data_IF_654730025055
#
_entry.id   IF_654730025055
#
_cell.length_a   1.000
_cell.length_b   1.000
_cell.length_c   1.000
_cell.angle_alpha   90.00
_cell.angle_beta   90.00
_cell.angle_gamma   90.00
#
_symmetry.space_group_name_H-M   'P 1'
#
loop_
_entity.id
_entity.type
_entity.pdbx_description
1 polymer ?
#
# COMPACT_ATOMS: atom_id res chain seq x y z
N UNK A 1 32.82 -11.37 -2.63
CA UNK A 1 31.62 -10.71 -2.81
C UNK A 1 30.54 -12.21 -3.22
N UNK A 2 29.94 -12.21 -2.23
CA UNK A 2 28.71 -13.19 -2.54
C UNK A 2 27.83 -13.03 -3.67
N UNK A 3 27.81 -13.95 -4.75
CA UNK A 3 26.79 -13.91 -5.37
C UNK A 3 25.41 -13.70 -4.69
N UNK A 4 24.47 -12.83 -4.64
CA UNK A 4 23.23 -12.48 -4.57
C UNK A 4 22.36 -13.06 -5.17
N UNK A 5 21.97 -14.03 -4.67
CA UNK A 5 20.49 -14.85 -6.02
C UNK A 5 19.70 -14.75 -5.14
N UNK A 6 19.33 -13.69 -5.01
CA UNK A 6 17.86 -12.95 -4.57
C UNK A 6 16.88 -13.53 -5.71
N UNK A 7 16.33 -14.81 -5.56
CA UNK A 7 15.13 -14.89 -6.99
C UNK A 7 14.12 -14.17 -7.09
N UNK A 8 13.97 -13.59 -7.93
CA UNK A 8 12.51 -12.16 -7.88
C UNK A 8 11.66 -13.07 -8.98
N UNK A 9 10.69 -13.36 -8.09
CA UNK A 9 9.28 -14.05 -8.45
C UNK A 9 8.21 -13.44 -9.31
N UNK A 10 8.52 -13.10 -10.71
CA UNK A 10 7.71 -12.23 -11.24
C UNK A 10 6.50 -13.27 -12.10
N UNK A 11 5.57 -12.86 -11.02
CA UNK A 11 4.25 -13.93 -10.83
C UNK A 11 3.51 -12.68 -11.53
N UNK A 12 3.04 -11.28 -10.55
CA UNK A 12 2.09 -10.23 -10.53
C UNK A 12 2.55 -9.50 -11.66
N UNK A 13 4.09 -9.22 -12.18
CA UNK A 13 4.99 -8.71 -13.25
C UNK A 13 5.17 -9.31 -14.23
N UNK A 14 5.08 -10.70 -14.32
CA UNK A 14 5.20 -11.74 -15.32
C UNK A 14 4.55 -10.88 -16.90
N UNK A 15 5.25 -10.06 -17.52
CA UNK A 15 5.07 -9.86 -18.91
C UNK A 15 4.44 -8.16 -18.81
N UNK A 16 4.89 -7.72 -17.87
CA UNK A 16 4.91 -6.11 -17.45
C UNK A 16 5.64 -5.62 -19.09
N UNK A 17 6.46 -5.92 -19.21
CA UNK A 17 7.31 -4.96 -20.15
C UNK A 17 7.19 -5.85 -21.86
N UNK A 18 5.91 -7.00 -21.80
CA UNK A 18 5.03 -7.22 -23.01
C UNK A 18 4.52 -6.14 -24.14
N UNK A 19 4.96 -5.99 -25.30
CA UNK A 19 4.03 -5.14 -25.72
C UNK A 19 2.34 -5.73 -25.73
N UNK A 20 1.54 -4.82 -25.43
CA UNK A 20 -0.12 -4.38 -25.21
C UNK A 20 -0.32 -5.77 -24.08
N UNK A 21 0.56 -6.07 -23.48
CA UNK A 21 0.68 -7.04 -22.16
C UNK A 21 -0.79 -6.69 -20.96
N UNK A 22 -1.45 -5.53 -21.72
CA UNK A 22 -3.26 -5.48 -21.16
C UNK A 22 -4.03 -5.77 -21.65
N UNK A 23 -3.72 -6.54 -22.58
CA UNK A 23 -5.17 -7.02 -23.48
C UNK A 23 -5.75 -8.53 -22.89
N UNK A 24 -6.63 -8.93 -23.22
CA UNK A 24 -7.58 -10.37 -22.75
C UNK A 24 -6.32 -11.35 -23.51
N UNK A 25 -6.50 -11.41 -24.95
CA UNK A 25 -5.28 -12.25 -25.53
C UNK A 25 -4.12 -12.48 -24.93
N UNK A 26 -3.52 -10.96 -24.80
CA UNK A 26 -1.96 -11.11 -24.13
C UNK A 26 -2.07 -12.21 -22.56
N UNK A 27 -3.04 -11.71 -22.04
CA UNK A 27 -2.71 -12.67 -20.39
C UNK A 27 -3.47 -13.95 -20.53
N UNK A 28 -4.76 -14.59 -21.94
CA UNK A 28 -4.70 -15.84 -22.37
C UNK A 28 -3.55 -16.60 -22.64
N UNK A 29 -3.04 -15.85 -23.54
CA UNK A 29 -1.49 -16.55 -24.07
C UNK A 29 -0.96 -17.08 -22.48
N UNK A 30 -0.52 -16.48 -21.47
CA UNK A 30 -0.12 -16.72 -20.45
C UNK A 30 -0.44 -17.39 -19.64
N UNK A 31 -1.19 -17.85 -19.68
CA UNK A 31 -2.17 -18.89 -18.65
C UNK A 31 -3.32 -18.12 -18.18
N UNK A 32 -3.65 -17.22 -18.37
CA UNK A 32 -4.55 -16.17 -17.52
C UNK A 32 -6.04 -17.06 -17.64
N UNK A 33 -7.00 -16.86 -16.39
CA UNK A 33 -8.09 -17.53 -16.38
C UNK A 33 -8.25 -18.93 -16.03
N UNK A 34 -6.94 -19.54 -16.03
CA UNK A 34 -6.83 -21.58 -15.66
C UNK A 34 -7.32 -20.94 -13.83
N UNK A 35 -6.68 -20.23 -13.50
CA UNK A 35 -7.19 -20.67 -11.76
C UNK A 35 -8.63 -20.54 -11.50
N UNK A 36 -9.27 -19.58 -12.40
CA UNK A 36 -10.79 -19.07 -12.40
C UNK A 36 -12.02 -20.54 -12.76
N UNK A 37 -11.05 -21.00 -14.06
CA UNK A 37 -11.72 -22.24 -14.33
C UNK A 37 -11.58 -23.04 -13.34
N UNK A 38 -10.46 -23.44 -12.31
CA UNK A 38 -10.20 -24.68 -11.32
C UNK A 38 -11.25 -24.35 -10.40
N UNK A 39 -11.12 -22.72 -9.85
CA UNK A 39 -12.50 -22.29 -9.10
C UNK A 39 -14.02 -22.57 -9.24
N UNK A 40 -13.77 -22.27 -10.44
CA UNK A 40 -15.52 -23.00 -11.11
C UNK A 40 -16.00 -23.99 -10.91
N UNK A 41 -15.13 -25.12 -10.44
CA UNK A 41 -15.36 -26.58 -10.49
C UNK A 41 -14.99 -27.05 -8.60
N UNK A 42 -15.27 -25.50 -7.82
CA UNK A 42 -15.28 -25.75 -6.20
C UNK A 42 -16.19 -25.19 -5.82
N UNK A 43 -16.46 -25.46 -4.31
CA UNK A 43 -17.64 -25.31 -3.58
C UNK A 43 -16.87 -24.32 -3.00
N UNK A 44 -17.67 -23.07 -3.24
CA UNK A 44 -17.40 -21.98 -2.10
C UNK A 44 -16.48 -21.84 -0.68
N UNK A 45 -16.82 -22.96 -0.36
CA UNK A 45 -16.25 -23.09 1.30
C UNK A 45 -14.47 -23.41 1.06
N UNK A 46 -14.35 -24.25 -0.50
CA UNK A 46 -13.63 -25.06 -0.10
C UNK A 46 -12.36 -24.14 -1.28
N UNK A 47 -12.90 -23.03 -1.85
CA UNK A 47 -11.81 -21.67 -2.42
C UNK A 47 -11.46 -21.10 -1.33
N UNK A 48 -12.46 -20.40 -0.09
CA UNK A 48 -11.96 -20.02 1.12
C UNK A 48 -10.75 -20.69 1.99
N UNK A 49 -10.68 -22.02 2.04
CA UNK A 49 -10.15 -22.68 2.74
C UNK A 49 -8.52 -22.69 2.07
N UNK A 50 -9.22 -23.01 1.07
CA UNK A 50 -7.79 -23.06 -0.12
C UNK A 50 -6.94 -21.29 0.34
N UNK A 51 -7.51 -20.43 0.34
CA UNK A 51 -6.49 -19.38 0.21
C UNK A 51 -6.57 -19.65 1.88
N UNK A 52 -7.18 -19.34 2.79
CA UNK A 52 -6.48 -19.78 4.30
C UNK A 52 -4.91 -20.89 4.31
N UNK A 53 -4.93 -22.00 3.73
CA UNK A 53 -4.11 -22.99 3.92
C UNK A 53 -2.81 -22.33 2.96
N UNK A 54 -3.31 -21.16 2.33
CA UNK A 54 -1.85 -20.92 1.39
C UNK A 54 -1.00 -19.50 2.43
N UNK A 55 -2.20 -18.86 3.08
CA UNK A 55 -1.72 -18.15 4.36
C UNK A 55 -1.61 -16.75 3.41
N UNK A 56 -2.10 -16.49 2.54
CA UNK A 56 -1.89 -15.10 2.00
C UNK A 56 -2.37 -13.79 2.88
N UNK A 57 -1.95 -13.05 3.33
CA UNK A 57 -2.28 -11.74 3.99
C UNK A 57 -2.31 -10.40 3.56
N UNK A 58 -3.09 -9.59 4.03
CA UNK A 58 -4.00 -8.33 2.84
C UNK A 58 -2.40 -7.70 2.43
N UNK A 59 -2.56 -6.94 1.31
CA UNK A 59 -1.24 -6.46 0.59
C UNK A 59 -1.39 -4.78 0.66
N UNK A 60 -2.83 -4.28 1.56
CA UNK A 60 -3.04 -3.09 1.54
C UNK A 60 -2.76 -2.47 2.71
N UNK A 61 -1.53 -2.96 3.57
CA UNK A 61 -0.70 -2.13 4.83
C UNK A 61 -0.72 -2.96 6.06
N UNK A 62 -1.92 -3.39 6.60
CA UNK A 62 -2.11 -3.64 8.29
C UNK A 62 -2.20 -5.43 7.88
N UNK A 63 -1.84 -6.02 6.45
CA UNK A 63 -1.40 -7.95 6.41
C UNK A 63 -2.04 -8.90 7.47
N UNK A 64 -3.73 -8.07 7.31
CA UNK A 64 -4.61 -9.34 8.25
C UNK A 64 -4.87 -10.79 7.23
N UNK A 65 -4.95 -11.94 7.62
CA UNK A 65 -5.10 -12.67 6.75
C UNK A 65 -6.55 -12.72 6.14
N UNK A 66 -5.89 -13.28 4.40
CA UNK A 66 -7.47 -12.72 3.47
C UNK A 66 -8.10 -13.92 3.64
N UNK A 67 -8.03 -15.22 3.87
CA UNK A 67 -8.47 -16.31 3.62
C UNK A 67 -9.95 -16.03 5.33
N UNK A 68 -9.16 -15.75 6.46
CA UNK A 68 -9.48 -15.52 7.60
C UNK A 68 -10.68 -14.33 7.64
N UNK A 69 -10.24 -13.08 6.91
CA UNK A 69 -11.24 -11.86 6.25
C UNK A 69 -12.72 -12.58 5.89
N UNK A 70 -12.49 -13.02 4.83
CA UNK A 70 -13.64 -14.09 4.00
C UNK A 70 -14.64 -14.81 4.92
N UNK A 71 -14.07 -15.95 5.76
CA UNK A 71 -14.71 -16.65 6.45
C UNK A 71 -15.82 -15.76 7.77
N UNK A 72 -15.51 -14.53 7.92
CA UNK A 72 -16.01 -13.49 8.59
C UNK A 72 -17.72 -13.26 8.16
N UNK A 73 -18.13 -13.55 6.77
CA UNK A 73 -19.33 -13.49 6.65
C UNK A 73 -20.05 -14.18 7.17
N UNK A 74 -21.37 -13.35 7.47
CA UNK A 74 -22.50 -14.68 8.24
C UNK A 74 -22.97 -15.24 6.91
N UNK A 75 -23.79 -16.31 7.35
CA UNK A 75 -24.39 -17.32 6.58
C UNK A 75 -25.22 -16.92 5.70
N UNK A 76 -25.19 -17.34 4.24
CA UNK A 76 -25.98 -16.82 3.18
C UNK A 76 -27.32 -17.08 3.24
N UNK A 77 -28.03 -15.61 3.37
CA UNK A 77 -29.00 -15.19 3.64
C UNK A 77 -30.21 -15.05 2.48
N UNK A 78 -29.55 -15.20 0.71
CA UNK A 78 -29.75 -15.28 -0.10
C UNK A 78 -30.21 -13.36 -0.56
N UNK A 79 -29.72 -13.10 0.22
CA UNK A 79 -29.89 -11.16 -0.10
C UNK A 79 -27.78 -10.90 -0.79
N UNK A 80 -27.76 -9.78 -1.12
CA UNK A 80 -26.83 -9.22 -2.24
C UNK A 80 -25.50 -9.48 -0.89
N UNK A 81 -24.78 -10.01 -1.17
CA UNK A 81 -23.33 -9.32 -0.56
C UNK A 81 -22.42 -8.90 -1.72
N UNK A 82 -21.69 -8.13 -1.13
CA UNK A 82 -20.66 -7.32 -2.12
C UNK A 82 -19.11 -7.69 -1.62
N UNK A 83 -18.21 -7.64 -2.87
CA UNK A 83 -16.64 -6.94 -3.06
C UNK A 83 -16.67 -5.83 -2.93
N UNK A 84 -15.80 -5.30 -2.31
CA UNK A 84 -15.33 -3.76 -2.71
C UNK A 84 -13.53 -4.10 -2.88
N UNK A 85 -13.16 -4.01 -3.89
CA UNK A 85 -11.48 -3.46 -4.42
C UNK A 85 -11.18 -2.25 -3.68
N UNK A 86 -10.24 -2.26 -2.57
CA UNK A 86 -9.69 -0.57 -2.35
C UNK A 86 -8.51 -0.92 -3.50
N UNK A 87 -8.74 0.28 -4.23
CA UNK A 87 -7.35 0.93 -5.60
C UNK A 87 -7.75 1.88 -5.40
N UNK A 88 -7.46 2.65 -3.98
CA UNK A 88 -7.43 3.91 -3.18
C UNK A 88 -5.65 4.11 -2.94
N UNK A 89 -4.90 3.56 -3.65
CA UNK A 89 -3.53 3.73 -3.41
C UNK A 89 -3.06 5.06 -3.69
N UNK A 90 -3.01 5.68 -2.03
CA UNK A 90 -3.13 7.31 -1.83
C UNK A 90 -1.60 7.14 -1.16
N UNK A 91 -1.36 6.27 -0.49
CA UNK A 91 0.36 6.40 0.67
C UNK A 91 1.44 6.94 -0.11
N UNK A 92 1.83 7.74 0.65
CA UNK A 92 3.36 8.25 -0.10
C UNK A 92 4.36 7.68 -0.14
N UNK A 93 5.05 7.55 -1.32
CA UNK A 93 5.64 6.38 -1.81
C UNK A 93 5.20 4.87 -2.53
N UNK A 94 4.08 4.39 -1.87
CA UNK A 94 3.15 3.34 -3.08
C UNK A 94 2.91 3.75 -4.32
N UNK A 95 3.18 2.37 -5.09
CA UNK A 95 3.06 2.56 -6.06
C UNK A 95 3.39 0.77 -7.08
N UNK A 96 2.17 0.49 -6.60
CA UNK A 96 2.02 -1.07 -7.15
C UNK A 96 0.57 -1.66 -7.66
N UNK A 97 -0.25 -1.14 -7.10
CA UNK A 97 -1.97 -1.27 -7.40
C UNK A 97 -1.74 -0.81 -9.10
N UNK A 98 -1.38 0.42 -9.16
CA UNK A 98 -1.79 1.43 -10.65
C UNK A 98 -0.84 0.88 -11.61
N UNK A 99 0.49 0.32 -11.28
CA UNK A 99 0.95 -0.70 -12.33
C UNK A 99 0.73 -1.64 -12.46
N UNK A 100 -0.31 -2.80 -11.62
CA UNK A 100 -0.75 -3.85 -11.78
C UNK A 100 -1.75 -3.51 -12.63
N UNK A 101 -2.53 -2.64 -12.51
CA UNK A 101 -3.80 -2.19 -13.19
C UNK A 101 -3.75 -1.59 -14.13
N UNK A 102 -2.60 -1.01 -14.56
CA UNK A 102 -2.26 -0.21 -16.24
C UNK A 102 -1.35 -2.02 -17.23
N UNK A 103 -0.69 -2.49 -16.52
CA UNK A 103 0.18 -3.43 -17.15
C UNK A 103 -0.66 -4.87 -17.39
N UNK A 104 -1.28 -5.11 -16.46
CA UNK A 104 -2.42 -6.68 -16.39
C UNK A 104 -3.34 -6.38 -15.36
N UNK A 105 -4.69 -5.48 -15.87
CA UNK A 105 -5.82 -5.79 -15.34
C UNK A 105 -6.52 -7.05 -15.72
N UNK A 106 -5.97 -7.56 -16.19
CA UNK A 106 -7.20 -9.18 -16.10
C UNK A 106 -6.43 -9.78 -14.80
N UNK A 107 -5.33 -9.59 -14.69
CA UNK A 107 -5.06 -10.77 -12.76
C UNK A 107 -5.75 -10.05 -12.23
N UNK A 108 -6.13 -8.53 -12.27
CA UNK A 108 -7.16 -8.38 -10.78
C UNK A 108 -8.30 -8.89 -11.04
N UNK A 109 -9.23 -8.79 -12.81
CA UNK A 109 -10.56 -9.38 -12.70
C UNK A 109 -10.79 -11.12 -12.38
N UNK A 110 -9.38 -11.68 -12.55
CA UNK A 110 -9.34 -13.10 -12.39
C UNK A 110 -9.77 -13.38 -11.00
N UNK A 111 -8.96 -12.73 -10.48
CA UNK A 111 -8.86 -12.68 -8.49
C UNK A 111 -10.30 -12.04 -8.18
N UNK A 112 -10.59 -11.11 -9.05
CA UNK A 112 -12.11 -10.33 -8.24
C UNK A 112 -13.62 -11.96 -8.68
N UNK A 113 -13.17 -12.22 -9.79
CA UNK A 113 -14.03 -13.44 -9.80
C UNK A 113 -13.78 -14.81 -9.39
N UNK A 114 -12.78 -14.96 -8.94
CA UNK A 114 -12.61 -16.19 -7.64
C UNK A 114 -12.88 -15.78 -6.42
N UNK A 115 -12.55 -14.42 -6.23
CA UNK A 115 -12.93 -14.07 -4.82
C UNK A 115 -14.53 -13.78 -4.65
N UNK A 116 -15.48 -13.88 -5.59
CA UNK A 116 -16.80 -13.11 -5.72
C UNK A 116 -17.06 -14.51 -5.72
N UNK A 117 -16.85 -15.64 -6.34
CA UNK A 117 -17.36 -17.21 -6.64
C UNK A 117 -17.36 -17.53 -4.50
N UNK A 118 -16.15 -17.62 -3.86
CA UNK A 118 -15.81 -17.97 -2.55
C UNK A 118 -17.17 -17.37 -1.90
N UNK A 119 -17.27 -15.78 -1.86
CA UNK A 119 -18.29 -15.43 -0.85
C UNK A 119 -19.39 -14.92 -1.35
N UNK A 120 -20.10 -16.30 -2.52
CA UNK A 120 -21.20 -15.63 -3.05
C UNK A 120 -21.24 -14.54 -3.42
N UNK A 121 -20.83 -13.24 -4.49
CA UNK A 121 -21.22 -12.12 -4.42
C UNK A 121 -21.41 -12.33 -6.05
N UNK A 122 -22.61 -11.34 -5.90
CA UNK A 122 -22.42 -11.31 -7.85
C UNK A 122 -22.44 -9.74 -8.54
N UNK A 123 -21.96 -8.73 -7.29
CA UNK A 123 -21.83 -7.65 -7.74
C UNK A 123 -20.28 -7.05 -7.37
N UNK A 124 -19.37 -6.97 -7.73
CA UNK A 124 -18.18 -6.78 -7.03
C UNK A 124 -17.72 -4.52 -7.43
N UNK A 125 -17.49 -3.64 -7.07
CA UNK A 125 -16.49 -2.62 -6.98
C UNK A 125 -14.95 -2.73 -6.45
N UNK A 126 -15.19 -1.57 -7.60
CA UNK A 126 -13.10 -1.30 -8.04
C UNK A 126 -13.19 0.25 -7.67
N UNK A 127 -12.79 0.27 -6.02
CA UNK A 127 -12.94 1.89 -5.62
C UNK A 127 -11.66 2.57 -6.37
N UNK A 128 -11.71 3.19 -7.11
CA UNK A 128 -10.34 3.97 -7.77
C UNK A 128 -10.21 5.16 -7.34
N UNK A 129 -8.89 5.94 -7.05
CA UNK A 129 -8.19 7.54 -6.95
C UNK A 129 -9.34 7.73 -7.96
N UNK A 130 -9.85 8.98 -7.80
CA UNK A 130 -10.40 10.40 -8.74
C UNK A 130 -9.29 10.22 -9.58
N UNK A 131 -8.55 10.94 -9.48
CA UNK A 131 -7.09 11.54 -10.35
C UNK A 131 -6.70 10.84 -11.30
N UNK A 132 -6.28 9.22 -10.93
CA UNK A 132 -5.85 8.10 -12.15
C UNK A 132 -6.72 7.38 -13.67
N UNK A 133 -7.58 8.61 -14.01
CA UNK A 133 -8.91 8.75 -14.99
C UNK A 133 -8.09 7.67 -15.60
N UNK A 134 -6.94 7.57 -16.52
CA UNK A 134 -6.07 6.65 -17.32
C UNK A 134 -6.72 5.27 -16.78
N UNK A 135 -5.97 4.81 -15.13
CA UNK A 135 -6.38 3.39 -15.07
C UNK A 135 -7.60 2.97 -15.09
N UNK A 136 -8.58 3.93 -14.36
CA UNK A 136 -10.16 3.92 -14.76
C UNK A 136 -10.47 3.37 -16.13
N UNK A 137 -9.91 4.21 -17.11
CA UNK A 137 -10.11 4.01 -18.75
C UNK A 137 -9.64 2.06 -19.30
N UNK A 138 -8.56 2.51 -18.40
CA UNK A 138 -7.94 0.94 -18.79
C UNK A 138 -8.80 -0.33 -18.08
N UNK A 139 -8.84 -0.30 -16.71
CA UNK A 139 -9.85 -1.13 -16.25
C UNK A 139 -11.26 -1.46 -16.98
N UNK A 140 -11.76 -0.23 -17.00
CA UNK A 140 -12.99 -0.87 -17.62
C UNK A 140 -13.25 -1.45 -18.83
N UNK A 141 -12.01 -0.90 -19.61
CA UNK A 141 -11.91 -1.25 -21.02
C UNK A 141 -11.62 -3.29 -21.30
N UNK A 142 -11.03 -3.68 -19.86
CA UNK A 142 -10.47 -5.24 -19.89
C UNK A 142 -12.01 -5.42 -18.98
N UNK A 143 -12.44 -4.90 -18.21
CA UNK A 143 -13.88 -5.68 -17.62
C UNK A 143 -14.52 -5.71 -18.97
N UNK A 144 -14.80 -4.88 -20.30
CA UNK A 144 -15.59 -5.19 -21.01
C UNK A 144 -15.02 -6.31 -21.77
N UNK A 145 -13.54 -6.81 -22.21
CA UNK A 145 -13.27 -7.65 -22.90
C UNK A 145 -13.24 -8.86 -22.05
N UNK A 146 -13.47 -9.08 -20.81
CA UNK A 146 -13.74 -10.38 -19.91
C UNK A 146 -15.21 -10.41 -19.80
N UNK A 147 -16.06 -9.77 -19.97
CA UNK A 147 -17.27 -9.58 -20.57
C UNK A 147 -18.05 -10.22 -21.53
N UNK A 148 -17.15 -9.76 -22.66
CA UNK A 148 -17.90 -10.15 -23.93
C UNK A 148 -16.94 -11.21 -24.13
N UNK A 149 -16.20 -11.81 -23.67
CA UNK A 149 -15.65 -13.33 -23.82
C UNK A 149 -16.26 -14.47 -22.82
N UNK A 150 -17.38 -13.82 -22.64
CA UNK A 150 -17.83 -14.70 -21.29
C UNK A 150 -17.37 -15.24 -20.29
N UNK A 151 -16.28 -14.80 -19.56
CA UNK A 151 -15.44 -15.30 -18.65
C UNK A 151 -16.02 -14.75 -17.23
N UNK A 152 -16.85 -13.64 -17.11
CA UNK A 152 -17.54 -13.19 -15.94
C UNK A 152 -18.94 -14.05 -15.47
N UNK A 153 -19.31 -14.75 -16.36
CA UNK A 153 -20.65 -15.19 -16.10
C UNK A 153 -22.04 -13.98 -15.67
N UNK A 154 -22.53 -14.28 -14.74
CA UNK A 154 -23.27 -13.27 -13.98
C UNK A 154 -22.68 -11.86 -13.47
N UNK A 155 -21.51 -12.36 -12.95
CA UNK A 155 -20.72 -11.29 -12.15
C UNK A 155 -20.67 -10.04 -12.99
N UNK A 156 -21.31 -8.89 -12.23
CA UNK A 156 -21.08 -7.67 -12.22
C UNK A 156 -19.76 -6.51 -11.94
N UNK A 157 -19.06 -6.12 -12.52
CA UNK A 157 -17.67 -5.28 -11.91
C UNK A 157 -17.79 -3.93 -12.23
N UNK A 158 -18.05 -2.99 -11.14
CA UNK A 158 -18.37 -1.79 -11.58
C UNK A 158 -16.94 -0.90 -11.01
N UNK A 159 -16.60 -0.22 -12.27
CA UNK A 159 -15.35 0.73 -11.17
C UNK A 159 -16.11 2.03 -11.23
N UNK A 160 -15.67 2.50 -9.70
CA UNK A 160 -15.76 3.85 -9.14
C UNK A 160 -14.62 4.71 -8.90
N UNK A 161 -14.79 5.74 -9.51
CA UNK A 161 -14.22 7.13 -9.27
C UNK A 161 -14.08 7.56 -8.12
N UNK A 162 -12.99 7.67 -7.48
CA UNK A 162 -13.30 8.82 -6.00
C UNK A 162 -13.03 10.01 -6.34
N UNK A 163 -13.28 10.40 -5.08
CA UNK A 163 -13.01 12.15 -5.16
C UNK A 163 -11.47 12.66 -4.55
N UNK A 164 -10.26 11.88 -4.78
CA UNK A 164 -9.03 12.46 -4.11
C UNK A 164 -8.78 12.16 -2.72
N UNK A 165 -9.19 11.68 -1.96
CA UNK A 165 -9.61 11.87 -0.42
C UNK A 165 -8.30 10.62 -0.50
N UNK A 166 -7.18 10.54 0.43
CA UNK A 166 -6.41 9.11 0.84
C UNK A 166 -7.14 8.73 2.15
N UNK A 167 -8.60 9.44 2.80
CA UNK A 167 -8.48 8.87 3.52
C UNK A 167 -9.55 7.74 3.47
N UNK A 168 -9.92 7.41 2.14
CA UNK A 168 -10.83 6.93 1.56
C UNK A 168 -10.34 5.23 1.38
N UNK A 169 -9.03 5.36 1.66
CA UNK A 169 -8.21 4.40 1.76
C UNK A 169 -8.61 3.24 2.87
N UNK A 170 -9.16 4.07 3.99
CA UNK A 170 -9.50 3.19 5.24
C UNK A 170 -11.23 2.34 4.62
N UNK A 171 -11.33 1.47 5.48
CA UNK A 171 -12.30 0.17 4.52
C UNK A 171 -13.51 1.11 5.15
N UNK A 172 -13.49 1.61 5.68
CA UNK A 172 -15.45 1.99 6.08
C UNK A 172 -15.89 3.50 5.44
N UNK A 173 -14.37 3.87 5.24
CA UNK A 173 -14.50 5.70 4.72
C UNK A 173 -14.82 5.34 3.39
N UNK A 174 -14.09 4.55 3.07
CA UNK A 174 -14.40 3.90 1.03
C UNK A 174 -15.42 3.82 0.98
N UNK A 175 -16.19 2.73 1.96
CA UNK A 175 -17.59 2.61 1.89
C UNK A 175 -18.50 3.70 1.95
N UNK A 176 -18.14 4.94 2.98
CA UNK A 176 -18.98 6.06 2.54
C UNK A 176 -19.37 6.58 1.73
N UNK A 177 -17.94 6.99 1.26
CA UNK A 177 -18.03 7.78 -0.14
C UNK A 177 -18.28 6.88 -1.00
N UNK A 178 -18.53 5.47 -1.33
CA UNK A 178 -18.97 4.64 -2.64
C UNK A 178 -20.94 4.71 -2.94
N UNK A 179 -21.26 4.59 -0.86
CA UNK A 179 -22.56 5.25 -0.98
C UNK A 179 -22.73 6.55 -1.30
N UNK A 180 -22.11 7.46 -1.46
CA UNK A 180 -22.26 8.99 -1.35
C UNK A 180 -22.07 9.78 -0.84
N UNK A 181 -21.94 9.51 0.54
CA UNK A 181 -21.08 10.63 1.75
C UNK A 181 -19.94 11.07 1.47
N UNK A 182 -19.63 11.92 2.74
CA UNK A 182 -18.42 12.27 2.54
C UNK A 182 -17.64 11.03 3.17
N UNK A 183 -16.46 10.63 3.06
CA UNK A 183 -15.42 9.40 3.42
C UNK A 183 -14.95 9.66 4.56
N UNK A 184 -15.89 9.39 5.92
CA UNK A 184 -15.70 9.23 6.74
C UNK A 184 -15.38 8.29 7.88
N UNK A 185 -14.51 7.39 8.43
CA UNK A 185 -14.58 6.18 8.99
C UNK A 185 -15.52 6.05 10.01
N UNK A 186 -16.66 4.65 9.73
CA UNK A 186 -17.17 3.93 10.49
C UNK A 186 -17.10 3.48 12.14
N UNK A 187 -17.85 3.72 12.69
CA UNK A 187 -17.83 2.98 14.78
C UNK A 187 -17.53 1.65 13.96
N UNK A 188 -16.78 0.94 14.69
CA UNK A 188 -16.94 -0.69 15.02
C UNK A 188 -17.04 -1.27 16.03
N UNK A 189 -17.67 -2.06 16.31
CA UNK A 189 -18.48 -3.35 15.49
C UNK A 189 -19.97 -2.06 15.00
N UNK A 190 -20.73 -2.18 13.93
CA UNK A 190 -20.23 -3.68 13.43
C UNK A 190 -19.63 -3.87 12.45
N UNK A 191 -18.50 -4.80 12.20
CA UNK A 191 -17.21 -4.93 10.99
C UNK A 191 -18.28 -4.94 9.85
N UNK A 192 -17.63 -4.80 8.28
CA UNK A 192 -17.97 -4.63 7.22
C UNK A 192 -18.30 -6.05 6.45
N UNK A 193 -17.58 -6.80 7.34
CA UNK A 193 -18.13 -8.01 6.98
C UNK A 193 -20.03 -8.86 7.26
N UNK A 194 -19.76 -8.15 8.03
CA UNK A 194 -21.61 -7.99 8.69
C UNK A 194 -22.61 -6.89 7.99
N UNK A 195 -22.02 -5.69 8.34
CA UNK A 195 -22.85 -4.69 7.56
C UNK A 195 -21.75 -3.36 7.15
N UNK A 196 -21.65 -3.61 6.19
CA UNK A 196 -20.50 -3.01 4.95
C UNK A 196 -21.32 -1.87 3.83
N UNK A 197 -21.24 -2.46 2.68
CA UNK A 197 -21.84 -1.75 1.60
C UNK A 197 -23.46 -2.06 1.80
N UNK A 198 -23.91 -0.57 1.64
CA UNK A 198 -25.70 -0.22 1.99
C UNK A 198 -25.69 -1.43 2.96
N UNK A 199 -25.16 -1.40 4.37
CA UNK A 199 -25.19 -2.55 5.19
C UNK A 199 -26.16 -3.98 5.32
N UNK A 200 -24.80 -4.09 4.18
CA UNK A 200 -24.51 -5.75 3.48
C UNK A 200 -23.35 -5.98 4.09
N UNK A 201 -23.54 -7.60 4.00
CA UNK A 201 -22.03 -8.27 4.22
C UNK A 201 -21.18 -7.96 3.07
N UNK A 202 -19.90 -7.22 3.44
CA UNK A 202 -18.76 -6.88 2.47
C UNK A 202 -17.54 -7.12 2.69
N UNK A 203 -16.64 -8.10 1.73
CA UNK A 203 -15.43 -8.37 1.95
C UNK A 203 -14.65 -6.83 1.55
N UNK A 204 -14.40 -6.62 1.54
CA UNK A 204 -12.79 -5.21 1.19
C UNK A 204 -11.71 -5.73 1.20
N UNK A 205 -10.73 -5.97 0.15
CA UNK A 205 -9.90 -6.42 0.19
C UNK A 205 -8.69 -5.41 -0.86
N UNK A 206 -7.49 -5.34 -1.33
CA UNK A 206 -6.73 -4.44 -1.83
C UNK A 206 -6.22 -5.05 -3.29
N UNK A 207 -6.05 -4.04 -4.17
CA UNK A 207 -5.74 -5.03 -5.66
C UNK A 207 -4.96 -5.75 -5.56
N UNK A 208 -3.39 -5.68 -5.06
CA UNK A 208 -2.75 -6.89 -5.31
C UNK A 208 -3.09 -7.78 -3.86
N UNK A 209 -3.83 -7.73 -2.98
CA UNK A 209 -4.26 -9.19 -2.19
C UNK A 209 -4.93 -9.79 -3.25
N UNK A 210 -5.87 -9.58 -4.02
CA UNK A 210 -7.04 -9.86 -4.87
C UNK A 210 -6.19 -10.57 -5.99
N UNK A 211 -5.28 -9.90 -6.83
CA UNK A 211 -4.27 -10.60 -7.80
C UNK A 211 -3.40 -11.89 -7.49
N UNK A 212 -3.13 -11.64 -5.88
CA UNK A 212 -2.52 -12.98 -5.82
C UNK A 212 -2.90 -13.88 -5.45
N UNK A 213 -4.65 -13.78 -5.60
CA UNK A 213 -5.38 -15.00 -5.50
C UNK A 213 -5.19 -16.17 -6.91
N UNK A 214 -4.85 -15.42 -7.83
CA UNK A 214 -4.78 -16.07 -9.08
C UNK A 214 -3.95 -17.23 -9.25
N UNK A 215 -2.52 -16.39 -8.99
CA UNK A 215 -1.19 -17.74 -8.69
C UNK A 215 -1.22 -18.87 -7.59
N UNK A 216 -2.51 -18.63 -6.68
CA UNK A 216 -3.10 -19.64 -5.87
C UNK A 216 -3.65 -21.04 -6.21
N UNK A 217 -4.48 -20.29 -7.17
CA UNK A 217 -5.10 -21.26 -8.01
C UNK A 217 -4.45 -21.80 -9.01
N UNK A 218 -4.00 -21.15 -9.78
CA UNK A 218 -3.03 -21.60 -11.20
C UNK A 218 -2.02 -22.94 -10.50
N UNK A 219 -1.55 -22.86 -9.16
CA UNK A 219 -0.82 -23.22 -8.69
C UNK A 219 -1.49 -24.13 -8.02
N UNK A 220 -1.11 -24.01 -6.48
CA UNK A 220 -1.71 -24.39 -5.23
C UNK A 220 -1.18 -23.95 -4.35
N UNK A 221 -2.24 -23.87 -3.04
CA UNK A 221 -1.85 -23.22 -2.07
C UNK A 221 -0.69 -23.43 -1.37
N UNK A 222 -0.29 -24.70 -1.20
CA UNK A 222 1.31 -25.12 -0.94
C UNK A 222 2.73 -24.44 -2.08
N UNK A 223 2.34 -24.58 -3.04
CA UNK A 223 3.23 -23.51 -4.02
C UNK A 223 3.44 -22.06 -3.49
N UNK A 224 2.03 -21.28 -3.14
CA UNK A 224 2.38 -19.75 -2.97
C UNK A 224 2.93 -20.25 -1.36
N UNK A 225 2.34 -21.09 -0.02
CA UNK A 225 2.78 -21.01 0.88
C UNK A 225 4.23 -21.27 1.04
N UNK A 226 5.15 -21.84 0.07
CA UNK A 226 5.97 -22.22 0.08
C UNK A 226 7.15 -21.18 0.15
N UNK A 227 6.81 -19.59 -0.57
CA UNK A 227 7.27 -18.94 -0.97
C UNK A 227 7.72 -18.24 0.71
N UNK A 228 8.09 -17.01 0.93
CA UNK A 228 8.47 -15.93 2.01
C UNK A 228 8.99 -16.56 3.59
N UNK A 229 8.73 -16.09 4.63
CA UNK A 229 8.34 -16.47 5.80
C UNK A 229 7.65 -17.60 6.80
N UNK A 230 8.09 -17.97 7.99
CA UNK A 230 7.41 -18.79 8.52
C UNK A 230 5.98 -18.35 8.81
N UNK A 231 5.57 -16.82 8.49
CA UNK A 231 4.21 -15.83 9.26
C UNK A 231 3.75 -15.35 8.09
N UNK A 232 4.83 -14.75 6.98
CA UNK A 232 4.45 -13.78 6.28
C UNK A 232 4.77 -14.26 4.94
N UNK A 233 3.56 -15.33 4.37
CA UNK A 233 3.99 -16.32 3.06
C UNK A 233 3.43 -15.70 1.95
N UNK A 234 4.48 -15.90 1.01
CA UNK A 234 4.43 -15.85 -0.64
C UNK A 234 5.52 -14.53 -0.63
N UNK A 235 4.72 -13.93 -1.72
CA UNK A 235 5.33 -13.02 -2.29
C UNK A 235 4.67 -11.12 -2.35
N UNK A 236 5.49 -10.30 -2.98
CA UNK A 236 4.80 -9.28 -2.70
C UNK A 236 6.02 -7.98 -3.29
N UNK A 237 4.81 -6.94 -4.18
CA UNK A 237 5.41 -5.77 -4.62
C UNK A 237 6.12 -4.76 -4.00
N UNK A 238 7.58 -4.31 -3.59
CA UNK A 238 8.19 -3.72 -3.23
C UNK A 238 8.46 -2.62 -4.01
N UNK A 239 8.10 -1.20 -3.91
CA UNK A 239 8.44 -0.03 -4.31
C UNK A 239 9.43 0.56 -4.29
N UNK A 240 10.46 1.27 -4.76
CA UNK A 240 11.38 1.43 -4.23
C UNK A 240 11.82 2.87 -5.08
N UNK A 241 11.94 3.50 -4.18
CA UNK A 241 12.07 5.28 -4.55
C UNK A 241 12.96 5.99 -4.04
N UNK A 242 13.03 7.53 -4.64
CA UNK A 242 14.24 8.37 -3.73
C UNK A 242 15.99 8.07 -4.50
N UNK A 243 16.66 8.06 -3.53
CA UNK A 243 17.67 7.80 -3.67
C UNK A 243 18.56 7.23 -4.35
N UNK A 244 18.01 6.47 -5.33
CA UNK A 244 18.46 4.65 -5.48
C UNK A 244 18.92 5.03 -7.21
N UNK A 245 19.54 4.28 -7.52
CA UNK A 245 20.07 4.37 -9.20
C UNK A 245 18.86 4.03 -10.29
N UNK A 246 18.24 2.98 -9.82
CA UNK A 246 17.23 2.37 -10.43
C UNK A 246 15.61 2.17 -9.81
N UNK A 247 15.19 3.63 -9.24
CA UNK A 247 13.68 3.10 -8.56
C UNK A 247 12.90 2.25 -9.85
N UNK A 248 11.91 1.60 -8.62
CA UNK A 248 11.30 0.85 -9.18
C UNK A 248 10.17 -0.56 -8.76
N UNK A 249 9.78 -1.05 -9.27
CA UNK A 249 9.20 -2.43 -8.49
C UNK A 249 9.38 -3.11 -8.65
N UNK A 250 9.62 -4.36 -7.33
CA UNK A 250 10.64 -5.19 -7.06
C UNK A 250 9.73 -6.22 -7.04
N UNK A 251 9.31 -7.50 -7.46
CA UNK A 251 8.22 -8.64 -6.45
C UNK A 251 9.47 -9.76 -6.35
N UNK A 252 9.54 -9.78 -4.89
CA UNK A 252 10.21 -10.74 -4.49
C UNK A 252 8.86 -11.36 -3.65
N UNK A 253 9.59 -12.61 -2.96
CA UNK A 253 9.57 -13.40 -1.73
C UNK A 253 9.03 -12.13 -0.44
N UNK A 254 7.83 -12.31 0.92
CA UNK A 254 8.82 -12.13 1.70
C UNK A 254 10.39 -12.42 2.09
N UNK A 255 11.02 -11.45 3.38
CA UNK A 255 11.92 -11.77 3.84
C UNK A 255 13.14 -11.72 2.97
N UNK A 256 13.21 -11.28 1.91
CA UNK A 256 14.03 -9.95 1.23
C UNK A 256 14.12 -8.41 2.01
N UNK A 257 15.55 -8.84 2.24
CA UNK A 257 16.40 -7.50 3.12
C UNK A 257 16.06 -6.17 1.96
N UNK A 258 16.46 -4.93 2.94
CA UNK A 258 16.62 -3.39 2.51
C UNK A 258 17.19 -3.63 1.28
N UNK A 259 18.81 -4.05 2.25
CA UNK A 259 19.68 -4.19 1.34
C UNK A 259 20.20 -4.72 0.12
N UNK A 260 19.47 -6.20 0.03
CA UNK A 260 19.44 -6.80 -1.28
C UNK A 260 18.24 -6.09 -2.68
N UNK A 261 17.56 -4.87 -2.00
CA UNK A 261 16.49 -4.88 -2.41
C UNK A 261 17.27 -3.72 -2.94
N UNK A 262 18.16 -2.59 -2.34
CA UNK A 262 19.31 -1.62 -2.95
C UNK A 262 19.83 -1.93 -3.69
N UNK A 263 20.66 -3.08 -3.63
CA UNK A 263 21.95 -3.71 -4.31
C UNK A 263 21.33 -4.02 -5.61
N UNK A 264 19.58 -4.50 -5.89
CA UNK A 264 18.95 -4.56 -7.27
C UNK A 264 18.46 -3.77 -7.66
N UNK A 265 18.24 -2.47 -7.35
CA UNK A 265 18.30 -1.17 -7.40
C UNK A 265 19.24 -0.33 -8.11
N UNK A 266 20.16 -0.88 -7.92
CA UNK A 266 22.19 -0.46 -8.56
C UNK A 266 22.75 0.04 -7.73
N UNK A 267 21.86 0.23 -6.23
CA UNK A 267 22.87 1.18 -5.01
C UNK A 267 22.44 2.87 -5.12
N UNK A 268 22.51 3.13 -4.07
CA UNK A 268 22.83 4.67 -3.80
C UNK A 268 23.13 5.06 -4.68
N UNK A 269 22.62 6.37 -5.22
CA UNK A 269 23.23 7.29 -6.26
C UNK A 269 24.75 7.45 -5.91
N UNK A 270 25.08 7.47 -7.27
CA UNK A 270 27.33 7.67 -7.28
C UNK A 270 27.24 9.12 -6.13
N UNK A 271 28.49 8.59 -4.88
CA UNK A 271 29.35 9.42 -3.88
C UNK A 271 28.17 9.33 -3.12
N UNK A 272 27.27 8.99 -3.02
CA UNK A 272 26.50 9.51 -1.96
C UNK A 272 26.18 8.11 -0.96
N UNK A 273 25.84 8.34 0.15
CA UNK A 273 25.68 7.32 0.97
C UNK A 273 23.64 6.98 1.87
N UNK A 274 23.47 6.33 2.15
CA UNK A 274 22.59 5.78 2.88
C UNK A 274 22.43 6.71 4.25
N UNK A 275 21.04 7.35 4.74
CA UNK A 275 20.52 8.30 5.58
C UNK A 275 19.75 7.58 6.67
N UNK A 276 18.78 7.49 6.11
CA UNK A 276 17.26 6.76 6.22
C UNK A 276 16.48 6.52 5.37
N UNK A 277 15.48 5.74 5.31
CA UNK A 277 14.69 5.17 4.83
C UNK A 277 13.06 4.41 5.08
N UNK A 278 12.03 4.47 4.67
CA UNK A 278 10.62 4.22 5.25
C UNK A 278 10.64 2.47 4.70
N UNK A 279 9.83 1.61 5.64
CA UNK A 279 9.75 0.43 5.57
C UNK A 279 8.16 0.27 4.39
N UNK A 280 7.28 1.19 4.82
CA UNK A 280 5.97 0.92 4.31
C UNK A 280 5.17 2.02 4.01
N UNK A 281 6.30 3.45 3.32
CA UNK A 281 5.66 4.75 3.27
C UNK A 281 5.48 5.63 4.45
N UNK A 282 5.13 6.65 4.30
CA UNK A 282 5.44 7.63 5.16
C UNK A 282 4.81 7.97 6.20
N UNK A 283 3.83 6.56 6.05
CA UNK A 283 2.80 6.43 7.80
C UNK A 283 3.73 5.38 8.87
N UNK A 284 5.50 5.39 8.39
CA UNK A 284 5.80 4.09 9.07
C UNK A 284 7.07 4.84 9.76
N UNK A 285 7.66 4.56 11.24
CA UNK A 285 8.54 5.28 11.76
C UNK A 285 9.49 4.93 11.16
N UNK A 286 10.48 5.32 10.40
CA UNK A 286 11.82 5.82 9.99
C UNK A 286 13.24 4.75 10.32
N UNK A 287 13.61 3.91 9.30
CA UNK A 287 14.79 2.93 9.34
C UNK A 287 16.22 3.77 9.62
N UNK A 288 17.62 3.49 9.54
CA UNK A 288 18.26 3.56 9.24
C UNK A 288 19.39 2.47 8.53
N UNK A 289 20.88 2.87 8.20
CA UNK A 289 21.69 2.09 8.27
C UNK A 289 21.37 0.61 8.73
N UNK A 290 21.22 0.77 10.03
CA UNK A 290 21.26 -0.33 11.27
C UNK A 290 20.07 -1.26 11.25
N UNK A 291 18.83 -1.24 10.48
CA UNK A 291 17.28 -2.00 9.79
C UNK A 291 18.09 -2.64 8.72
N UNK A 292 18.90 -2.31 7.84
CA UNK A 292 19.18 -2.75 6.11
C UNK A 292 18.80 -4.41 6.44
N UNK A 293 19.28 -4.70 7.08
CA UNK A 293 19.10 -6.79 7.35
C UNK A 293 18.01 -7.24 7.93
N UNK A 294 17.49 -6.35 8.60
CA UNK A 294 16.17 -6.83 9.07
C UNK A 294 15.28 -7.29 7.79
N UNK A 295 14.53 -8.78 8.18
CA UNK A 295 13.36 -9.98 6.81
C UNK A 295 12.23 -8.37 6.69
N UNK A 296 12.54 -7.90 5.47
CA UNK A 296 10.73 -7.40 4.85
C UNK A 296 9.80 -8.42 4.83
N UNK A 297 9.12 -8.64 6.32
CA UNK A 297 7.93 -9.24 6.41
C UNK A 297 7.70 -8.48 7.49
N UNK A 298 5.84 -8.77 8.12
CA UNK A 298 5.75 -8.08 9.01
C UNK A 298 5.74 -8.51 10.45
N UNK A 299 6.38 -9.57 10.82
CA UNK A 299 6.90 -9.75 12.26
C UNK A 299 7.68 -9.39 12.52
N UNK A 300 9.31 -9.29 12.07
CA UNK A 300 10.58 -8.79 11.69
C UNK A 300 10.35 -7.56 11.93
N UNK A 301 9.99 -7.13 10.54
CA UNK A 301 9.76 -5.13 10.96
C UNK A 301 9.01 -4.62 12.36
N UNK A 302 8.10 -5.71 12.32
CA UNK A 302 7.26 -4.82 13.88
C UNK A 302 8.21 -5.09 14.58
N UNK A 303 9.04 -6.27 14.76
CA UNK A 303 9.81 -6.46 15.99
C UNK A 303 11.01 -5.15 15.88
N UNK A 304 11.48 -5.26 14.89
CA UNK A 304 12.44 -3.91 15.21
C UNK A 304 11.96 -2.30 15.22
N UNK A 305 10.43 -2.16 15.07
CA UNK A 305 9.82 -0.85 15.72
C UNK A 305 9.23 -0.35 14.42
N UNK A 306 9.12 -0.72 13.66
CA UNK A 306 8.18 -0.26 12.56
C UNK A 306 7.09 -1.06 11.96
N UNK A 307 6.80 -0.69 10.64
CA UNK A 307 5.77 -1.26 9.97
C UNK A 307 5.64 -1.66 8.81
N UNK A 308 5.39 -2.94 8.36
CA UNK A 308 6.09 -2.70 6.59
C UNK A 308 4.97 -2.10 6.07
N UNK A 309 3.51 -2.17 6.16
CA UNK A 309 3.09 -1.40 5.54
C UNK A 309 2.54 -1.89 3.90
N UNK A 310 2.50 -0.63 3.45
CA UNK A 310 2.58 -0.85 1.89
C UNK A 310 3.47 -1.29 1.25
N UNK A 311 4.79 -1.61 1.75
CA UNK A 311 5.99 -2.25 1.30
C UNK A 311 6.45 -0.64 0.59
N UNK A 312 6.28 0.35 0.55
CA UNK A 312 6.79 1.43 -0.06
C UNK A 312 7.97 1.84 0.28
N UNK A 313 9.74 1.81 0.05
CA UNK A 313 10.58 1.98 0.25
C UNK A 313 11.09 2.80 -0.13
N UNK A 314 10.98 4.43 0.72
CA UNK A 314 11.68 5.50 0.48
C UNK A 314 12.71 5.75 0.67
N UNK A 315 14.01 5.64 -0.17
CA UNK A 315 15.23 6.20 0.51
C UNK A 315 16.07 7.63 0.00
N UNK A 316 16.44 8.14 1.28
CA UNK A 316 16.93 8.70 1.54
C UNK A 316 18.59 9.03 1.72
N UNK A 317 19.18 9.75 1.06
CA UNK A 317 21.07 9.61 1.72
C UNK A 317 21.05 11.14 2.07
N UNK A 318 22.24 11.11 2.83
CA UNK A 318 23.01 12.29 3.53
C UNK A 318 22.84 13.51 3.25
N UNK A 319 22.56 14.12 1.97
CA UNK A 319 21.94 15.77 1.88
C UNK A 319 20.65 15.64 1.97
N UNK A 320 19.81 14.41 2.58
CA UNK A 320 18.48 14.98 2.85
C UNK A 320 18.05 15.64 3.79
N UNK A 321 17.34 16.84 4.02
CA UNK A 321 17.11 16.84 6.02
C UNK A 321 15.70 16.48 6.34
N UNK A 322 16.17 15.21 7.30
CA UNK A 322 14.83 14.46 7.99
C UNK A 322 13.71 15.29 7.94
N UNK A 323 13.64 16.70 8.97
CA UNK A 323 12.84 17.68 9.23
C UNK A 323 12.22 18.57 8.04
N UNK A 324 12.76 18.67 7.15
CA UNK A 324 12.13 18.83 5.51
C UNK A 324 11.22 17.38 5.09
N UNK A 325 11.62 16.83 5.41
CA UNK A 325 10.83 15.06 4.65
C UNK A 325 9.72 14.74 5.63
N UNK A 326 9.85 15.32 7.05
CA UNK A 326 8.73 15.10 7.69
C UNK A 326 7.33 15.75 7.98
N UNK A 327 8.28 16.99 7.44
CA UNK A 327 7.50 18.47 7.37
C UNK A 327 6.63 18.08 6.10
N UNK A 328 7.31 17.61 5.28
CA UNK A 328 6.00 17.25 3.88
C UNK A 328 5.11 16.20 3.89
N UNK A 329 5.42 15.65 4.97
CA UNK A 329 4.61 14.36 5.26
C UNK A 329 3.66 14.78 6.35
N UNK A 330 3.64 15.57 7.60
CA UNK A 330 2.82 16.27 7.99
C UNK A 330 2.07 17.06 7.33
N UNK A 331 2.16 18.37 6.39
CA UNK A 331 1.42 18.63 5.26
C UNK A 331 0.68 17.57 4.33
N UNK A 332 0.80 16.92 4.17
CA UNK A 332 0.15 15.82 3.61
C UNK A 332 -1.23 14.95 4.85
N UNK A 333 -0.34 14.54 6.28
CA UNK A 333 -1.34 14.32 6.95
C UNK A 333 -2.58 15.04 7.24
N UNK A 334 -1.93 16.70 7.40
CA UNK A 334 -2.98 17.83 7.97
C UNK A 334 -4.01 17.83 6.78
N UNK A 335 -3.39 17.66 5.48
CA UNK A 335 -4.58 18.15 4.26
C UNK A 335 -5.62 16.51 4.29
N UNK A 336 -5.13 15.39 4.32
CA UNK A 336 -5.81 14.88 4.10
C UNK A 336 -6.83 14.27 5.68
N UNK A 337 -6.39 14.70 6.78
CA UNK A 337 -7.15 14.51 7.78
C UNK A 337 -9.21 14.87 7.43
N UNK A 338 -9.43 13.63 7.55
CA UNK A 338 -11.36 13.93 7.45
C UNK A 338 -11.64 15.07 8.18
N UNK A 339 -11.09 15.24 9.34
CA UNK A 339 -11.42 16.17 10.32
C UNK A 339 -12.57 15.96 11.51
N UNK A 340 -12.90 14.44 11.19
CA UNK A 340 -13.71 13.70 12.05
C UNK A 340 -13.31 13.84 13.90
N UNK A 341 -12.02 13.62 14.43
CA UNK A 341 -11.73 13.22 15.60
C UNK A 341 -10.65 14.47 15.97
N UNK A 342 -10.68 15.04 17.24
CA UNK A 342 -9.97 16.15 17.63
C UNK A 342 -8.30 15.82 17.74
N UNK A 343 -7.83 14.68 18.01
CA UNK A 343 -6.48 14.32 18.48
C UNK A 343 -5.98 14.19 16.88
N UNK A 344 -6.39 14.26 15.38
CA UNK A 344 -6.10 14.09 14.39
C UNK A 344 -6.08 15.63 14.12
N UNK A 345 -7.83 16.01 13.88
CA UNK A 345 -7.93 17.33 13.02
C UNK A 345 -7.22 18.62 13.50
N UNK A 346 -7.04 18.63 15.21
CA UNK A 346 -6.24 19.74 15.47
C UNK A 346 -4.78 19.42 16.04
N UNK A 347 -4.16 18.33 16.12
CA UNK A 347 -2.87 17.81 16.46
C UNK A 347 -2.26 17.73 15.07
N UNK A 348 -2.97 17.25 13.79
CA UNK A 348 -1.81 17.31 12.68
C UNK A 348 -1.39 18.57 12.58
N UNK A 349 -2.57 19.77 12.64
CA UNK A 349 -2.31 21.14 12.78
C UNK A 349 -0.99 21.56 13.71
N UNK A 350 -1.27 21.58 14.67
CA UNK A 350 -0.23 21.69 15.87
C UNK A 350 0.76 21.65 15.32
N UNK A 351 1.02 20.21 15.10
CA UNK A 351 2.51 19.35 14.42
C UNK A 351 3.22 20.09 13.21
N UNK A 352 2.27 20.40 11.82
CA UNK A 352 2.52 21.26 10.93
C UNK A 352 3.19 22.73 11.06
N UNK A 353 2.70 23.36 12.36
CA UNK A 353 2.95 24.48 12.67
C UNK A 353 4.58 24.51 13.38
N UNK A 354 4.46 23.80 14.11
CA UNK A 354 5.65 23.34 14.67
C UNK A 354 7.20 23.06 14.06
N UNK A 355 6.75 22.10 13.12
CA UNK A 355 7.42 21.65 11.47
C UNK A 355 7.98 22.64 10.58
N UNK A 356 6.97 23.36 10.75
CA UNK A 356 7.12 24.60 9.10
C UNK A 356 8.12 25.44 10.19
N UNK A 357 8.30 26.12 11.53
CA UNK A 357 9.18 26.59 12.32
C UNK A 357 10.23 26.44 12.17
N UNK A 358 10.43 25.09 12.74
CA UNK A 358 11.56 24.14 12.40
C UNK A 358 12.66 24.18 11.40
N UNK A 359 11.56 24.10 9.82
CA UNK A 359 12.53 23.88 8.72
C UNK A 359 12.36 25.49 8.56
N UNK A 360 11.82 26.08 8.76
CA UNK A 360 12.39 27.56 8.70
C UNK A 360 13.67 28.58 9.80
N UNK A 361 14.35 27.53 10.44
CA UNK A 361 15.49 27.61 11.43
C UNK A 361 14.60 28.84 12.33
N UNK A 362 13.34 29.19 12.31
CA UNK A 362 12.75 29.73 13.72
C UNK A 362 11.55 29.09 14.96
N UNK A 363 12.47 27.84 14.86
CA UNK A 363 12.20 27.12 16.33
C UNK A 363 11.75 28.07 17.43
N UNK A 364 11.27 27.79 18.46
CA UNK A 364 11.30 27.88 19.69
C UNK A 364 11.64 27.27 20.90
N UNK A 365 12.38 27.55 21.63
CA UNK A 365 12.60 26.98 23.11
C UNK A 365 11.37 26.14 23.44
N UNK A 366 11.81 24.44 23.70
CA UNK A 366 10.84 23.69 23.81
C UNK A 366 9.58 23.28 22.86
N UNK A 367 9.70 23.86 21.30
CA UNK A 367 9.30 23.24 20.52
C UNK A 367 9.67 21.77 20.12
N UNK A 368 10.41 21.35 20.33
CA UNK A 368 10.88 19.23 19.99
C UNK A 368 10.17 18.62 20.84
N UNK A 369 9.96 19.09 22.37
CA UNK A 369 9.40 18.23 23.26
C UNK A 369 8.22 18.43 22.90
N UNK A 370 7.68 19.52 22.82
CA UNK A 370 6.30 19.86 22.79
C UNK A 370 5.64 19.11 21.22
N UNK A 371 6.71 19.03 20.01
CA UNK A 371 6.22 18.40 18.99
C UNK A 371 5.92 17.03 19.22
N UNK A 372 6.70 16.31 20.19
CA UNK A 372 7.10 14.48 20.44
C UNK A 372 6.00 14.22 21.26
N UNK A 373 5.08 15.42 22.45
CA UNK A 373 4.38 15.50 23.01
C UNK A 373 3.17 15.21 22.62
N UNK A 374 2.62 15.75 21.74
CA UNK A 374 1.69 16.35 20.78
C UNK A 374 1.57 14.69 19.73
N UNK A 375 2.69 14.19 19.40
CA UNK A 375 2.50 13.07 18.62
C UNK A 375 2.33 11.91 19.05
N UNK A 376 2.58 12.01 20.71
CA UNK A 376 2.07 10.75 21.26
C UNK A 376 0.90 11.46 22.14
N UNK A 377 0.37 12.30 22.01
CA UNK A 377 -1.50 12.69 22.46
C UNK A 377 -2.30 12.17 21.26
N UNK A 378 -1.98 12.18 20.06
CA UNK A 378 -2.25 11.42 19.15
C UNK A 378 -2.29 9.93 18.87
N UNK A 379 -1.01 9.18 19.13
CA UNK A 379 -1.17 8.16 18.59
C UNK A 379 -1.65 7.30 19.60
N UNK A 380 -2.89 6.46 19.20
CA UNK A 380 -3.67 5.07 19.86
C UNK A 380 -4.63 6.10 20.52
N UNK A 381 -4.92 7.09 20.08
CA UNK A 381 -5.96 8.18 20.17
C UNK A 381 -6.84 8.67 19.59
N UNK A 382 -6.33 8.17 17.98
CA UNK A 382 -7.55 8.73 16.87
C UNK A 382 -8.03 8.05 16.61
N UNK A 383 -9.44 8.06 15.88
CA UNK A 383 -10.56 7.60 15.44
C UNK A 383 -10.11 6.38 14.58
N UNK A 384 -9.24 6.89 13.70
CA UNK A 384 -8.83 5.54 12.43
C UNK A 384 -7.23 5.99 12.67
N UNK A 385 -6.56 5.05 12.17
CA UNK A 385 -5.16 4.74 11.99
C UNK A 385 -4.39 6.27 11.25
N UNK A 386 -4.85 7.34 10.46
CA UNK A 386 -4.18 8.44 9.78
C UNK A 386 -3.95 9.06 11.18
N UNK A 387 -4.18 9.19 12.19
CA UNK A 387 -3.82 10.13 13.27
C UNK A 387 -2.29 9.30 13.65
N UNK A 388 -1.82 7.78 14.04
CA UNK A 388 -1.06 7.18 13.95
C UNK A 388 0.04 7.31 12.59
N UNK A 389 -0.32 7.05 11.79
CA UNK A 389 0.31 7.52 10.56
C UNK A 389 0.67 8.89 10.75
N UNK A 390 0.23 9.93 11.26
CA UNK A 390 1.25 11.44 11.45
C UNK A 390 2.04 11.27 12.49
N UNK A 391 1.63 11.14 13.61
CA UNK A 391 2.80 10.34 14.52
C UNK A 391 3.99 10.30 14.62
N UNK A 392 3.73 9.18 14.08
CA UNK A 392 5.04 8.23 14.02
C UNK A 392 6.49 8.24 13.18
N UNK A 393 5.88 9.08 11.86
CA UNK A 393 7.01 9.46 11.24
C UNK A 393 8.14 10.53 12.40
N UNK A 394 7.30 11.45 13.01
CA UNK A 394 7.63 12.49 13.95
C UNK A 394 8.05 11.81 15.16
N UNK A 395 7.70 10.38 15.58
CA UNK A 395 8.43 10.39 16.92
C UNK A 395 9.55 9.48 16.75
N UNK A 396 9.60 9.16 15.72
CA UNK A 396 10.80 8.22 15.27
C UNK A 396 12.14 9.32 14.45
N UNK A 397 11.82 10.05 13.84
CA UNK A 397 12.31 11.36 13.45
C UNK A 397 13.27 11.89 14.55
N UNK A 398 12.30 12.20 15.87
CA UNK A 398 13.50 13.01 17.11
C UNK A 398 13.98 12.04 17.41
N UNK A 399 13.58 10.86 17.86
CA UNK A 399 14.32 9.70 18.51
C UNK A 399 15.74 9.49 17.42
N UNK A 400 15.37 9.11 16.43
CA UNK A 400 16.98 8.92 15.34
C UNK A 400 17.94 10.22 14.92
N UNK A 401 16.92 11.55 14.94
CA UNK A 401 18.07 12.53 14.51
C UNK A 401 17.66 13.94 15.24
N UNK A 402 17.67 13.90 16.54
CA UNK A 402 16.91 14.73 17.51
C UNK A 402 17.81 16.03 17.26
N UNK A 403 19.33 16.01 16.62
CA UNK A 403 20.28 17.18 16.31
C UNK A 403 19.88 17.61 15.64
N UNK A 404 19.02 17.11 14.42
CA UNK A 404 18.65 18.04 13.07
C UNK A 404 17.46 18.91 13.71
N UNK A 405 16.50 18.60 14.57
CA UNK A 405 14.99 19.31 15.25
C UNK A 405 15.59 20.64 15.97
N UNK A 406 17.27 20.27 16.39
CA UNK A 406 17.40 21.45 17.23
C UNK A 406 18.32 22.27 17.06
N UNK A 407 19.25 21.99 15.39
CA UNK A 407 19.44 22.45 14.64
C UNK A 407 18.38 23.77 13.84
N UNK A 408 17.20 23.18 13.69
CA UNK A 408 16.25 24.02 13.30
C UNK A 408 15.55 25.15 14.19
N UNK A 409 15.97 24.73 15.38
CA UNK A 409 15.78 26.10 16.32
C UNK A 409 16.39 28.07 15.98
N UNK A 410 17.55 27.40 15.50
CA UNK A 410 18.08 28.93 14.92
C UNK A 410 18.41 29.08 13.46
N UNK A 411 18.96 27.49 12.21
CA UNK A 411 19.67 27.36 11.05
C UNK A 411 18.50 26.92 10.60
N UNK A 412 17.54 27.49 9.31
CA UNK A 412 16.87 26.44 8.25
C UNK A 412 17.85 25.25 8.01
N UNK A 413 16.94 24.45 7.77
CA UNK A 413 17.07 23.05 7.17
C UNK A 413 17.65 22.98 5.72
N UNK A 414 16.83 24.32 5.10
CA UNK A 414 17.45 24.24 3.67
C UNK A 414 19.15 24.66 3.60
N UNK A 415 19.83 25.69 4.76
CA UNK A 415 20.71 25.99 4.87
C UNK A 415 21.74 24.71 4.99
N UNK A 416 21.51 24.01 5.96
CA UNK A 416 21.85 23.03 6.44
C UNK A 416 22.46 21.66 5.21
N UNK A 417 20.94 21.62 4.37
CA UNK A 417 20.85 20.87 3.50
C UNK A 417 20.59 21.67 2.26
N UNK A 418 21.79 22.10 1.57
CA UNK A 418 21.54 22.47 0.64
C UNK A 418 21.29 22.15 -0.72
N UNK A 419 19.98 22.21 -1.27
CA UNK A 419 19.41 20.83 -2.61
C UNK A 419 20.44 21.26 -3.54
N UNK A 420 21.17 20.34 -3.99
CA UNK A 420 21.97 20.29 -5.62
C UNK A 420 20.75 20.11 -6.30
N UNK A 421 20.06 20.93 -7.00
CA UNK A 421 19.24 20.08 -7.88
C UNK A 421 19.73 19.55 -9.57
N UNK A 422 19.83 18.17 -8.91
CA UNK A 422 20.42 16.81 -9.57
C UNK A 422 19.93 17.37 -11.15
N UNK A 423 21.46 17.87 -11.88
CA UNK A 423 21.59 18.16 -13.14
C UNK A 423 20.63 17.05 -14.51
N UNK A 424 20.26 16.04 -13.67
CA UNK A 424 20.07 14.99 -14.62
C UNK A 424 18.50 15.15 -14.37
N UNK A 425 17.99 16.01 -13.84
CA UNK A 425 16.42 16.38 -14.00
C UNK A 425 16.02 17.96 -14.91
N UNK A 426 16.97 18.50 -15.37
CA UNK A 426 17.30 19.05 -16.29
C UNK A 426 18.02 18.64 -17.71
N UNK A 427 18.32 17.75 -17.80
CA UNK A 427 18.74 16.74 -18.97
C UNK A 427 17.62 16.03 -19.26
N UNK A 428 16.51 15.63 -18.95
CA UNK A 428 15.67 14.54 -19.04
C UNK A 428 14.09 15.33 -19.80
N UNK A 429 14.93 15.52 -20.96
CA UNK A 429 13.64 15.77 -22.42
C UNK A 429 13.47 14.33 -22.50
N UNK A 430 11.66 14.70 -22.40
CA UNK A 430 10.93 13.69 -22.75
C UNK A 430 11.42 13.00 -24.05
N UNK A 431 11.20 11.82 -23.57
CA UNK A 431 11.28 10.70 -24.96
C UNK A 431 10.29 9.08 -25.09
#
# INVERSE_FOLDING_TARGET
MSEITVALTPILTRGWGSNRSWTLESYLARGGYEGLKKANTMEPAEIVETVKASGLRGRGGAGFPTGLKWSFLPPDDGLPRYLVVNADESEPGTCKDIPTIMANPHVLIEGIAITSRAINCHHAFVYLRGEVVHVYRRLMAAVKEATEAGLLGDLRITAHAGAGAYICGEETALLDSLEGYRGHPRLKPPFPAVAGLYARPTVINNVESISQVTGIFQHSAQWYASMGTEKSKGHGLFSISGHVKNPGQFEAPFGITMRELIELAGGIREGHQLKFWTPGGSSTPIFTEAELDTPLDYESVGAAGSMLGTRALQVFDETTSVVRVITRWIEFYQHESCGKCTPCREGTYWLKQIMLRLEAGKGQEGDIDLLDEIAHNIFGRSFCALGDAAATPIMSGIKKFREEFEAGLTTPARELFPYEASSNFAKGGVR
#
